data_IF_108842414812
#
_entry.id   IF_108842414812
#
_cell.length_a   1.000
_cell.length_b   1.000
_cell.length_c   1.000
_cell.angle_alpha   90.00
_cell.angle_beta   90.00
_cell.angle_gamma   90.00
#
_symmetry.space_group_name_H-M   'P 1'
#
loop_
_entity.id
_entity.type
_entity.pdbx_description
1 polymer ?
#
# COMPACT_ATOMS: atom_id res chain seq x y z
N UNK A 1 11.95 9.53 -24.37
CA UNK A 1 12.64 9.08 -22.57
C UNK A 1 13.10 7.35 -23.27
N UNK A 2 14.32 7.31 -22.67
CA UNK A 2 14.79 5.86 -22.48
C UNK A 2 13.80 4.64 -22.22
N UNK A 3 13.72 3.17 -22.75
CA UNK A 3 13.06 2.49 -22.85
C UNK A 3 12.89 1.68 -21.11
N UNK A 4 14.14 1.82 -20.73
CA UNK A 4 14.60 1.87 -19.22
C UNK A 4 13.16 2.49 -18.32
N UNK A 5 13.78 3.86 -18.29
CA UNK A 5 12.67 4.91 -17.56
C UNK A 5 11.10 4.69 -18.00
N UNK A 6 10.97 4.20 -18.89
CA UNK A 6 9.50 4.00 -19.31
C UNK A 6 8.54 2.50 -18.95
N UNK A 7 9.85 1.87 -18.85
CA UNK A 7 9.12 0.32 -18.14
C UNK A 7 8.99 0.87 -16.44
N UNK A 8 9.64 1.32 -15.71
CA UNK A 8 9.77 1.56 -14.54
C UNK A 8 8.85 2.57 -13.77
N UNK A 9 7.87 3.76 -14.89
CA UNK A 9 7.43 4.13 -14.60
C UNK A 9 6.11 3.59 -14.85
N UNK A 10 5.83 2.80 -15.89
CA UNK A 10 4.65 1.85 -15.93
C UNK A 10 4.39 0.87 -14.97
N UNK A 11 5.48 0.76 -14.68
CA UNK A 11 5.47 -0.59 -13.43
C UNK A 11 4.74 0.12 -12.24
N UNK A 12 5.38 1.44 -11.88
CA UNK A 12 4.79 2.57 -10.73
C UNK A 12 3.45 2.99 -10.47
N UNK A 13 2.50 3.14 -12.35
CA UNK A 13 1.56 3.79 -12.31
C UNK A 13 2.21 5.29 -12.64
N UNK A 14 0.80 6.13 -12.61
CA UNK A 14 0.72 7.14 -13.65
C UNK A 14 1.15 8.39 -12.72
N UNK A 15 0.94 7.98 -11.53
CA UNK A 15 1.26 9.00 -10.69
C UNK A 15 2.37 9.27 -10.19
N UNK A 16 3.38 7.99 -10.68
CA UNK A 16 4.97 7.61 -10.03
C UNK A 16 5.34 7.52 -8.73
N UNK A 17 4.57 7.50 -8.10
CA UNK A 17 4.69 6.98 -6.47
C UNK A 17 6.13 6.33 -5.83
N UNK A 18 6.75 6.66 -4.89
CA UNK A 18 7.38 6.06 -4.37
C UNK A 18 6.68 4.58 -3.59
N UNK A 19 7.53 3.77 -4.65
CA UNK A 19 6.52 1.84 -4.44
C UNK A 19 6.88 1.62 -2.63
N UNK A 20 7.76 2.48 -1.88
CA UNK A 20 7.35 1.70 -0.40
C UNK A 20 6.40 3.21 0.21
N UNK A 21 6.27 4.29 -0.01
CA UNK A 21 5.28 4.86 1.31
C UNK A 21 4.35 5.42 -0.09
N UNK A 22 4.34 5.30 -0.90
CA UNK A 22 3.15 5.84 -2.03
C UNK A 22 2.54 6.94 -1.89
N UNK A 23 3.80 7.88 -1.44
CA UNK A 23 3.11 9.37 -0.98
C UNK A 23 3.87 10.17 -1.75
N UNK A 24 5.36 10.57 -1.53
CA UNK A 24 6.24 11.06 -2.36
C UNK A 24 6.58 10.62 -3.64
N UNK A 25 7.05 11.34 -4.73
CA UNK A 25 7.70 11.14 -6.00
C UNK A 25 9.03 9.83 -6.08
N UNK A 26 8.36 8.95 -6.87
CA UNK A 26 9.52 8.17 -6.95
C UNK A 26 10.63 8.47 -8.13
N UNK A 27 11.51 9.35 -7.68
CA UNK A 27 12.73 9.72 -8.50
C UNK A 27 13.75 9.22 -8.89
N UNK A 28 14.07 8.32 -7.60
CA UNK A 28 15.72 7.63 -7.44
C UNK A 28 15.39 6.01 -7.87
N UNK A 29 16.33 5.53 -8.85
CA UNK A 29 16.01 3.74 -8.62
C UNK A 29 16.92 3.26 -7.31
N UNK A 30 15.86 2.03 -6.87
CA UNK A 30 16.15 1.23 -5.57
C UNK A 30 16.41 -0.09 -5.89
N UNK A 31 17.16 -0.58 -5.34
CA UNK A 31 17.46 -1.91 -5.62
C UNK A 31 16.68 -2.80 -4.20
N UNK A 32 15.87 -3.48 -4.00
CA UNK A 32 14.92 -3.84 -3.53
C UNK A 32 16.10 -5.31 -2.61
N UNK A 33 16.70 -5.87 -3.57
CA UNK A 33 17.87 -6.69 -3.22
C UNK A 33 19.05 -5.85 -3.09
N UNK A 34 19.76 -5.56 -2.09
CA UNK A 34 21.09 -4.47 -2.50
C UNK A 34 22.45 -5.06 -3.67
N UNK A 35 22.57 -4.04 -4.33
CA UNK A 35 23.38 -4.81 -5.75
C UNK A 35 24.87 -5.28 -4.71
N UNK A 36 25.03 -4.41 -3.73
CA UNK A 36 26.60 -4.80 -3.06
C UNK A 36 27.02 -6.26 -2.66
N UNK A 37 25.94 -6.78 -2.30
CA UNK A 37 25.74 -8.32 -1.76
C UNK A 37 25.36 -9.48 -3.01
N UNK A 38 23.73 -8.71 -3.29
CA UNK A 38 23.00 -9.60 -4.34
C UNK A 38 23.49 -8.68 -5.75
N UNK A 39 24.80 -8.70 -6.23
CA UNK A 39 25.53 -8.65 -7.63
C UNK A 39 24.47 -9.10 -8.82
N UNK A 40 24.38 -10.22 -8.82
CA UNK A 40 23.62 -10.94 -9.86
C UNK A 40 22.04 -10.35 -10.18
N UNK A 41 21.09 -9.94 -9.29
CA UNK A 41 20.30 -9.39 -9.45
C UNK A 41 19.91 -7.49 -9.88
N UNK A 42 21.35 -7.28 -10.39
CA UNK A 42 21.63 -5.70 -10.58
C UNK A 42 20.78 -5.22 -11.41
N UNK A 43 20.45 -5.80 -13.07
CA UNK A 43 19.65 -5.56 -13.82
C UNK A 43 18.28 -7.07 -13.97
N UNK A 44 17.78 -7.29 -13.07
CA UNK A 44 16.87 -7.58 -13.14
C UNK A 44 15.36 -6.62 -13.07
N UNK A 45 14.38 -6.58 -13.74
CA UNK A 45 13.23 -5.81 -13.51
C UNK A 45 12.70 -5.75 -12.09
N UNK A 46 12.33 -6.77 -11.54
CA UNK A 46 11.97 -7.11 -10.67
C UNK A 46 12.54 -6.61 -9.47
N UNK A 47 13.69 -6.64 -9.61
CA UNK A 47 14.58 -5.71 -8.88
C UNK A 47 14.45 -4.53 -8.62
N UNK A 48 14.04 -3.62 -9.76
CA UNK A 48 14.46 -1.98 -9.70
C UNK A 48 13.28 -1.61 -9.05
N UNK A 49 12.99 -0.85 -8.52
CA UNK A 49 12.11 0.28 -7.80
C UNK A 49 12.24 1.65 -8.09
N UNK A 50 11.20 2.52 -8.23
CA UNK A 50 11.09 3.41 -8.27
C UNK A 50 10.96 3.92 -6.49
N UNK A 51 11.92 4.71 -6.04
CA UNK A 51 11.50 5.54 -4.43
C UNK A 51 12.13 6.55 -4.56
N UNK A 52 11.26 7.27 -3.81
CA UNK A 52 11.85 8.84 -2.81
C UNK A 52 13.10 8.70 -2.31
N UNK A 53 13.64 9.41 -2.56
CA UNK A 53 15.06 10.21 -1.69
C UNK A 53 15.40 9.63 -0.15
N UNK A 54 13.94 9.56 0.73
CA UNK A 54 14.21 9.98 1.74
C UNK A 54 14.10 8.07 2.13
N UNK A 55 13.08 7.28 1.73
CA UNK A 55 12.89 5.85 1.65
C UNK A 55 14.04 5.07 0.81
N UNK A 56 14.90 5.55 -0.14
CA UNK A 56 16.04 5.04 -0.58
C UNK A 56 16.84 5.36 0.57
N UNK A 57 17.11 6.00 1.27
CA UNK A 57 18.45 6.48 2.45
C UNK A 57 17.54 5.62 3.37
N UNK A 58 16.78 5.47 3.75
CA UNK A 58 16.14 4.78 5.13
C UNK A 58 16.31 3.40 4.41
N UNK A 59 16.20 2.60 3.47
CA UNK A 59 16.36 1.49 2.99
C UNK A 59 18.06 1.15 3.46
N UNK A 60 18.69 1.86 1.85
CA UNK A 60 19.82 1.50 1.86
C UNK A 60 20.30 0.26 1.32
N UNK A 61 21.18 -0.46 2.62
CA UNK A 61 21.36 -1.73 1.95
C UNK A 61 20.99 -2.52 3.34
N UNK A 62 19.78 -2.10 4.41
CA UNK A 62 19.19 -2.97 5.19
C UNK A 62 18.03 -3.93 4.35
N UNK A 63 18.66 -5.22 4.34
CA UNK A 63 17.61 -6.20 3.84
C UNK A 63 17.68 -7.64 4.64
N UNK A 64 16.70 -6.94 5.80
CA UNK A 64 16.20 -7.68 6.59
C UNK A 64 16.15 -9.82 6.46
N UNK A 65 16.69 -10.61 6.77
CA UNK A 65 16.61 -11.78 6.84
C UNK A 65 16.88 -13.06 7.74
N UNK A 66 15.90 -13.85 8.20
CA UNK A 66 16.26 -14.69 8.45
C UNK A 66 16.19 -16.60 7.61
N UNK A 67 17.33 -16.19 7.98
CA UNK A 67 18.30 -17.88 6.57
C UNK A 67 18.15 -16.90 5.47
N UNK A 68 16.83 -18.07 4.71
CA UNK A 68 17.41 -17.81 3.21
C UNK A 68 15.24 -16.85 2.70
N UNK A 69 14.65 -16.83 3.57
CA UNK A 69 13.05 -16.10 4.09
C UNK A 69 14.14 -14.42 4.04
N UNK A 70 13.20 -13.65 3.10
CA UNK A 70 13.20 -12.03 2.86
C UNK A 70 12.23 -11.57 4.45
N UNK A 71 12.60 -10.53 5.20
CA UNK A 71 11.61 -10.09 6.01
C UNK A 71 11.55 -8.70 5.77
N UNK A 72 11.65 -8.21 4.19
CA UNK A 72 10.77 -6.47 3.93
C UNK A 72 9.83 -7.25 3.30
N UNK A 73 8.82 -6.58 3.14
CA UNK A 73 7.58 -5.99 1.78
C UNK A 73 8.27 -6.17 0.58
N UNK A 74 8.46 -7.02 -0.31
CA UNK A 74 8.77 -6.93 -1.82
C UNK A 74 7.21 -6.37 -2.13
N UNK A 75 7.21 -4.86 -2.89
CA UNK A 75 5.96 -4.12 -3.33
C UNK A 75 6.17 -4.55 -4.91
N UNK A 76 6.96 -5.24 -5.21
CA UNK A 76 6.79 -6.05 -6.86
C UNK A 76 6.01 -7.07 -6.61
N UNK A 77 5.76 -8.05 -5.84
CA UNK A 77 5.43 -9.60 -5.31
C UNK A 77 4.15 -9.61 -4.87
N UNK A 78 4.32 -9.01 -3.60
CA UNK A 78 3.68 -9.15 -2.33
C UNK A 78 2.94 -8.34 -2.17
N UNK A 79 1.62 -8.80 -1.63
CA UNK A 79 0.48 -7.93 -1.06
C UNK A 79 0.55 -7.20 0.51
N UNK A 80 1.61 -6.19 0.32
CA UNK A 80 1.62 -5.17 1.67
C UNK A 80 1.07 -5.68 2.58
N UNK A 81 -0.70 -5.55 2.62
CA UNK A 81 -1.50 -5.76 3.48
C UNK A 81 -1.52 -7.18 4.38
N UNK A 82 -1.03 -8.06 4.13
CA UNK A 82 -0.79 -9.79 4.20
C UNK A 82 0.46 -9.33 5.31
N UNK A 83 1.21 -8.65 5.12
CA UNK A 83 2.08 -8.34 6.59
C UNK A 83 2.19 -6.67 7.47
N UNK A 84 1.53 -5.62 6.73
CA UNK A 84 1.37 -4.63 7.12
C UNK A 84 -0.03 -4.54 7.40
N UNK A 85 -0.87 -3.43 8.39
CA UNK A 85 -1.79 -3.14 9.03
C UNK A 85 -1.34 -1.49 9.02
N UNK A 86 -2.87 -0.66 8.30
CA UNK A 86 -2.90 0.60 9.10
C UNK A 86 -3.74 1.13 10.37
N UNK A 87 -3.45 2.15 11.16
CA UNK A 87 -3.97 2.32 12.19
C UNK A 87 -4.65 3.70 11.91
N UNK A 88 -6.11 3.82 11.50
CA UNK A 88 -7.10 4.68 11.15
C UNK A 88 -6.69 5.86 12.27
N UNK A 89 -6.55 5.67 13.21
CA UNK A 89 -6.47 6.84 14.65
C UNK A 89 -5.79 7.60 14.33
N UNK A 90 -4.25 7.19 13.68
CA UNK A 90 -2.63 7.72 14.20
C UNK A 90 -2.78 8.22 12.72
N UNK A 91 -3.23 6.83 11.25
CA UNK A 91 -2.38 7.07 10.14
C UNK A 91 -1.32 6.65 9.87
N UNK A 92 -0.65 5.66 11.00
CA UNK A 92 0.51 5.42 10.31
C UNK A 92 0.11 3.68 10.14
N UNK A 93 1.24 3.08 9.39
CA UNK A 93 1.30 1.81 8.56
C UNK A 93 2.10 1.20 9.65
N UNK A 94 1.42 0.11 10.23
CA UNK A 94 2.25 -0.58 10.96
C UNK A 94 2.25 -2.29 10.89
N UNK A 95 2.71 -2.94 11.68
CA UNK A 95 3.03 -4.42 11.36
C UNK A 95 1.54 -4.98 11.56
N UNK A 96 1.16 -5.90 10.80
CA UNK A 96 -0.27 -6.82 11.37
C UNK A 96 -0.03 -7.14 11.87
N UNK A 97 -1.22 -7.27 13.25
CA UNK A 97 -1.18 -8.18 14.02
C UNK A 97 -1.88 -9.79 13.31
N UNK A 98 -1.31 -10.89 13.37
CA UNK A 98 -1.51 -12.05 13.20
C UNK A 98 -2.59 -13.04 14.29
N UNK A 99 -4.20 -12.79 14.04
CA UNK A 99 -4.85 -13.54 15.54
C UNK A 99 -4.78 -14.86 15.45
N UNK A 100 -4.57 -16.12 14.10
CA UNK A 100 -3.96 -17.14 14.68
C UNK A 100 -2.55 -17.49 15.31
N UNK A 101 -1.76 -16.70 14.94
CA UNK A 101 -0.36 -17.15 15.72
C UNK A 101 -0.71 -16.38 16.94
N UNK A 102 -1.49 -15.14 17.36
CA UNK A 102 -1.09 -14.62 18.29
C UNK A 102 0.06 -13.88 18.60
N UNK A 103 0.55 -13.38 17.02
CA UNK A 103 1.67 -12.82 17.08
C UNK A 103 1.82 -11.27 16.46
N UNK A 104 2.96 -10.92 16.36
CA UNK A 104 2.66 -9.59 15.20
C UNK A 104 3.42 -10.79 14.05
N UNK A 105 3.05 -9.89 12.60
CA UNK A 105 4.39 -10.40 11.62
C UNK A 105 5.04 -9.82 11.62
N UNK A 106 6.31 -10.69 11.50
CA UNK A 106 8.08 -10.38 11.60
C UNK A 106 8.32 -9.95 10.28
N UNK A 107 8.01 -10.33 9.37
CA UNK A 107 8.07 -9.37 7.99
C UNK A 107 7.04 -7.79 8.03
N UNK A 108 6.34 -7.98 8.51
CA UNK A 108 5.55 -6.05 8.90
C UNK A 108 6.48 -5.45 9.89
N UNK A 109 7.02 -6.04 10.95
CA UNK A 109 7.88 -5.47 11.85
C UNK A 109 9.04 -5.09 11.52
N UNK A 110 9.74 -5.45 10.83
CA UNK A 110 11.25 -5.12 10.10
C UNK A 110 11.06 -4.55 8.39
N UNK A 111 9.23 -4.60 8.12
CA UNK A 111 9.86 -3.38 6.95
C UNK A 111 9.23 -2.13 7.80
N UNK A 112 8.60 -2.19 8.47
CA UNK A 112 8.11 -1.05 9.43
C UNK A 112 9.64 -0.19 10.55
N UNK A 113 10.37 -1.01 10.59
CA UNK A 113 11.84 -1.01 11.13
C UNK A 113 12.81 -0.16 10.30
N UNK A 114 12.57 -0.56 8.95
CA UNK A 114 13.53 -0.39 8.19
C UNK A 114 12.79 0.93 7.17
N UNK A 115 11.87 1.02 7.20
CA UNK A 115 11.33 2.30 6.40
C UNK A 115 10.25 3.12 7.21
N UNK A 116 10.55 3.46 8.34
CA UNK A 116 10.10 4.08 9.64
C UNK A 116 8.51 4.53 9.25
N UNK A 117 7.47 3.53 8.47
CA UNK A 117 6.34 4.03 8.54
C UNK A 117 5.62 4.69 9.47
N UNK A 118 5.95 4.02 10.62
CA UNK A 118 5.15 4.81 11.96
C UNK A 118 5.66 5.65 12.57
N UNK A 119 6.92 6.48 12.47
CA UNK A 119 7.26 7.50 12.62
C UNK A 119 7.52 8.71 11.54
N UNK A 120 7.18 8.71 10.27
CA UNK A 120 6.62 9.93 9.30
C UNK A 120 5.56 10.68 9.55
N UNK A 121 5.29 11.42 10.69
CA UNK A 121 3.80 12.59 10.54
C UNK A 121 3.58 12.90 9.33
N UNK A 122 4.20 13.74 8.17
CA UNK A 122 4.05 13.86 7.16
C UNK A 122 3.11 12.28 6.59
N UNK A 123 3.85 11.14 6.24
CA UNK A 123 2.94 9.91 5.91
C UNK A 123 2.07 9.81 6.30
N UNK A 124 1.52 10.05 7.68
CA UNK A 124 0.30 9.50 8.59
C UNK A 124 -0.74 10.57 8.24
N UNK A 125 -0.08 12.32 8.08
CA UNK A 125 -1.12 12.73 7.50
C UNK A 125 -1.72 12.82 6.12
N UNK A 126 -1.13 12.43 5.54
CA UNK A 126 -1.56 11.97 3.96
C UNK A 126 -2.32 10.81 3.85
N UNK A 127 -2.16 9.64 4.56
CA UNK A 127 -2.68 8.26 4.51
C UNK A 127 -3.92 8.70 5.14
N UNK A 128 -4.19 9.54 6.10
CA UNK A 128 -5.44 10.11 6.89
C UNK A 128 -6.00 10.58 5.83
N UNK A 129 -5.57 11.63 4.97
CA UNK A 129 -6.55 12.78 3.90
C UNK A 129 -7.01 11.79 2.79
N UNK A 130 -6.15 10.61 2.38
CA UNK A 130 -7.09 9.55 1.28
C UNK A 130 -7.75 8.28 2.02
N UNK A 131 -8.15 7.99 3.44
CA UNK A 131 -8.64 7.18 3.99
C UNK A 131 -9.97 8.26 4.36
N UNK A 132 -10.50 9.91 4.68
CA UNK A 132 -11.38 10.71 4.20
C UNK A 132 -11.54 10.99 3.14
N UNK A 133 -10.70 11.23 2.06
CA UNK A 133 -11.75 11.01 0.87
C UNK A 133 -12.49 9.95 0.48
N UNK A 134 -11.52 9.03 0.48
CA UNK A 134 -12.23 7.53 0.33
C UNK A 134 -13.65 7.59 1.48
N UNK A 135 -13.75 7.52 2.80
CA UNK A 135 -14.88 7.50 3.38
C UNK A 135 -15.78 9.03 2.92
N UNK A 136 -15.71 10.15 2.81
CA UNK A 136 -16.64 11.09 2.17
C UNK A 136 -17.20 10.66 0.70
N UNK A 137 -16.43 9.64 -0.25
CA UNK A 137 -16.95 9.24 -1.14
C UNK A 137 -18.11 7.75 -1.02
N UNK A 138 -17.56 6.97 -0.01
CA UNK A 138 -18.84 5.96 0.36
C UNK A 138 -20.14 6.73 0.96
N UNK A 139 -20.18 7.84 2.26
CA UNK A 139 -21.13 8.40 2.53
C UNK A 139 -21.77 8.94 1.58
N UNK A 140 -21.57 9.59 0.48
CA UNK A 140 -22.00 10.34 -0.71
C UNK A 140 -22.60 9.14 -1.48
N UNK A 141 -22.13 8.34 -1.41
CA UNK A 141 -23.00 7.09 -2.44
C UNK A 141 -23.68 6.34 -1.61
N UNK A 142 -23.72 6.30 0.09
CA UNK A 142 -24.95 5.87 0.64
C UNK A 142 -26.08 7.11 0.61
N UNK A 143 -25.77 7.95 0.62
CA UNK A 143 -27.04 9.25 0.97
C UNK A 143 -27.92 9.24 -0.33
N UNK A 144 -27.39 9.02 -1.27
CA UNK A 144 -27.90 8.89 -3.12
C UNK A 144 -28.73 7.93 -2.83
N UNK A 145 -28.81 6.73 -1.99
CA UNK A 145 -29.66 5.14 -2.12
C UNK A 145 -29.14 4.60 -3.37
N UNK A 146 -29.24 4.70 -4.59
CA UNK A 146 -28.98 4.10 -5.48
C UNK A 146 -27.60 3.83 -5.90
N UNK A 147 -27.40 2.90 -5.74
CA UNK A 147 -25.39 3.10 -5.48
C UNK A 147 -25.02 2.15 -6.89
N UNK A 148 -24.37 3.12 -8.22
CA UNK A 148 -23.87 2.27 -9.05
C UNK A 148 -22.51 1.99 -8.66
N UNK A 149 -21.74 0.70 -8.80
CA UNK A 149 -20.68 -0.46 -8.17
C UNK A 149 -19.66 0.10 -9.05
N UNK A 150 -19.79 0.33 -10.58
CA UNK A 150 -18.92 0.73 -11.21
C UNK A 150 -18.20 1.78 -11.02
N UNK A 151 -19.10 3.08 -10.96
CA UNK A 151 -18.93 4.52 -10.92
C UNK A 151 -18.33 4.82 -9.60
N UNK A 152 -19.04 3.98 -8.60
CA UNK A 152 -18.05 4.11 -7.01
C UNK A 152 -16.75 3.22 -7.00
N UNK A 153 -16.46 2.27 -7.42
CA UNK A 153 -15.08 1.51 -8.10
C UNK A 153 -14.27 2.36 -8.49
N UNK A 154 -14.67 3.55 -10.12
CA UNK A 154 -13.62 4.00 -10.32
C UNK A 154 -13.39 5.37 -9.76
N UNK A 155 -14.45 5.83 -8.55
CA UNK A 155 -14.50 6.97 -8.14
C UNK A 155 -13.03 6.90 -6.96
N UNK A 156 -13.77 5.75 -6.12
CA UNK A 156 -12.86 5.34 -5.18
C UNK A 156 -11.07 5.40 -5.52
N UNK A 157 -11.17 4.72 -7.09
CA UNK A 157 -9.55 4.19 -7.63
C UNK A 157 -8.90 5.51 -7.96
N UNK A 158 -10.08 7.09 -7.89
CA UNK A 158 -9.13 7.96 -8.47
C UNK A 158 -9.03 8.81 -6.97
N UNK A 159 -9.78 8.59 -5.97
CA UNK A 159 -9.43 9.07 -5.01
C UNK A 159 -8.29 8.69 -3.93
N UNK A 160 -7.92 7.34 -4.27
CA UNK A 160 -6.94 6.67 -3.77
C UNK A 160 -5.23 6.94 -3.41
N UNK A 161 -4.97 7.54 -3.38
CA UNK A 161 -3.86 8.06 -3.66
C UNK A 161 -2.07 7.36 -3.31
N UNK A 162 -2.89 7.10 -1.88
CA UNK A 162 -2.13 5.62 -1.46
C UNK A 162 -1.95 4.32 -0.93
N UNK A 163 -2.89 3.47 -2.08
CA UNK A 163 -3.15 2.34 -2.26
C UNK A 163 -3.90 1.73 -0.92
N UNK A 164 -4.72 2.51 -0.18
CA UNK A 164 -5.04 2.34 0.88
C UNK A 164 -6.48 1.50 0.79
N UNK A 165 -7.22 1.13 -0.91
CA UNK A 165 -8.26 0.54 -0.71
C UNK A 165 -8.35 -0.72 -0.94
N UNK A 166 -7.01 -1.56 -0.63
CA UNK A 166 -6.40 -2.93 -0.61
C UNK A 166 -6.78 -3.19 0.93
N UNK A 167 -6.77 -2.30 1.93
CA UNK A 167 -6.92 -2.31 3.28
C UNK A 167 -8.02 -1.93 3.81
N UNK A 168 -8.69 -1.30 2.88
CA UNK A 168 -10.56 -0.34 3.06
C UNK A 168 -11.26 -2.06 2.71
N UNK A 169 -11.07 -2.32 1.46
CA UNK A 169 -12.10 -3.56 2.11
C UNK A 169 -11.22 -5.06 2.20
N UNK A 170 -10.38 -4.89 3.26
CA UNK A 170 -10.27 -5.92 3.89
C UNK A 170 -11.19 -6.45 4.92
N UNK A 171 -10.60 -7.82 5.29
CA UNK A 171 -11.54 -8.55 6.79
C UNK A 171 -11.46 -7.06 8.05
N UNK A 172 -10.05 -6.22 7.88
CA UNK A 172 -9.51 -5.17 8.83
C UNK A 172 -10.76 -4.12 8.39
N UNK A 173 -10.73 -3.56 7.33
CA UNK A 173 -10.74 -1.99 7.11
C UNK A 173 -12.97 -1.93 6.64
N UNK A 174 -13.25 -3.49 6.47
CA UNK A 174 -14.72 -3.66 6.91
C UNK A 174 -15.52 -3.86 7.69
N UNK A 175 -14.70 -3.24 8.94
CA UNK A 175 -15.28 -2.81 10.66
C UNK A 175 -14.67 -1.32 10.98
N UNK A 176 -14.90 -0.71 9.97
CA UNK A 176 -14.66 0.84 10.09
C UNK A 176 -15.88 1.80 9.11
N UNK A 177 -16.93 2.51 9.89
CA UNK A 177 -17.25 3.25 8.97
C UNK A 177 -16.32 3.92 7.96
N UNK A 178 -17.21 3.97 6.77
CA UNK A 178 -18.37 3.77 6.32
C UNK A 178 -18.43 2.59 5.87
N UNK A 179 -17.53 1.74 5.78
CA UNK A 179 -16.71 0.79 5.05
C UNK A 179 -18.01 -0.59 5.63
N UNK A 180 -18.02 0.00 6.91
CA UNK A 180 -19.20 -1.61 7.50
C UNK A 180 -20.61 -0.92 6.84
N UNK A 181 -21.01 0.13 7.05
CA UNK A 181 -22.54 0.32 6.61
C UNK A 181 -22.53 0.05 5.23
N UNK A 182 -21.84 -0.02 4.57
CA UNK A 182 -21.28 -0.29 2.93
C UNK A 182 -21.60 -1.65 2.86
N UNK A 183 -21.21 -2.44 3.72
CA UNK A 183 -21.13 -4.12 3.35
C UNK A 183 -22.56 -4.77 4.09
N UNK A 184 -23.04 -3.75 5.25
CA UNK A 184 -24.20 -4.40 5.75
C UNK A 184 -25.09 -4.03 4.73
N UNK A 185 -25.61 -2.77 4.32
CA UNK A 185 -26.67 -2.33 3.83
C UNK A 185 -26.75 -2.84 2.28
N UNK A 186 -25.36 -2.78 1.31
CA UNK A 186 -25.13 -2.96 -0.07
C UNK A 186 -24.14 -4.09 -0.19
N UNK A 187 -24.66 -5.72 0.92
CA UNK A 187 -23.36 -6.39 0.51
C UNK A 187 -23.04 -6.99 -1.20
N UNK A 188 -24.05 -6.52 -2.11
CA UNK A 188 -23.79 -7.01 -3.86
C UNK A 188 -22.68 -5.50 -4.15
N UNK A 189 -23.09 -4.68 -4.09
CA UNK A 189 -22.15 -3.56 -4.07
C UNK A 189 -20.02 -3.31 -3.48
N UNK A 190 -20.89 -3.62 -2.71
CA UNK A 190 -19.50 -4.17 -1.94
C UNK A 190 -18.73 -5.68 -1.91
N UNK A 191 -18.92 -6.28 -2.79
CA UNK A 191 -18.35 -7.07 -3.82
C UNK A 191 -17.93 -7.31 -5.05
N UNK A 192 -18.69 -6.60 -5.55
CA UNK A 192 -18.44 -6.11 -6.87
C UNK A 192 -17.17 -4.91 -6.65
N UNK A 193 -17.52 -4.29 -5.96
CA UNK A 193 -16.25 -2.88 -5.73
C UNK A 193 -14.94 -3.77 -5.44
N UNK A 194 -14.79 -4.49 -3.82
CA UNK A 194 -13.95 -5.00 -4.02
C UNK A 194 -13.08 -6.05 -4.87
N UNK A 195 -13.99 -6.49 -5.96
CA UNK A 195 -13.80 -7.48 -6.90
C UNK A 195 -12.77 -5.95 -7.91
N UNK A 196 -13.81 -5.52 -8.01
CA UNK A 196 -13.12 -4.29 -8.84
C UNK A 196 -11.20 -3.53 -8.29
N UNK A 197 -11.86 -3.55 -7.24
CA UNK A 197 -9.97 -2.86 -6.83
C UNK A 197 -9.30 -3.76 -6.24
N UNK A 198 -8.97 -5.17 -6.58
CA UNK A 198 -7.95 -6.25 -6.76
C UNK A 198 -7.93 -6.70 -8.08
N UNK A 199 -8.03 -5.84 -9.29
CA UNK A 199 -7.46 -6.13 -10.45
C UNK A 199 -6.72 -4.59 -11.03
#
# INVERSE_FOLDING_TARGET
>A
MGKVLSTLHAMVGERQRCMYCLDSHGSDIEHFRPKDVFHKHMYHWENLLLCCTHCGRLKGNKFPMAGRRVLLVDPTKENPWDSLDFDPSTGNICARFDVQLNNWSVKGEKTVEVLHLDKREALSKGYLQTLRRLSETIRSALAAGAIDSTNLAEKLKSEDDHGLLGWCFSDRGKTLEPFSELQAQHPGVWTLCARALKA
#
